data_IF_470520860929
#
_entry.id   IF_470520860929
#
_cell.length_a   1.000
_cell.length_b   1.000
_cell.length_c   1.000
_cell.angle_alpha   90.00
_cell.angle_beta   90.00
_cell.angle_gamma   90.00
#
_symmetry.space_group_name_H-M   'P 1'
#
loop_
_entity.id
_entity.type
_entity.pdbx_description
1 polymer ?
#
# COMPACT_ATOMS: atom_id res chain seq x y z
N UNK A 1 9.55 14.24 -32.68
CA UNK A 1 8.79 14.40 -32.09
C UNK A 1 8.94 13.62 -30.65
N UNK A 2 9.72 14.28 -29.51
CA UNK A 2 9.34 13.55 -28.03
C UNK A 2 8.93 12.82 -27.88
N UNK A 3 9.44 11.17 -27.35
CA UNK A 3 8.95 10.03 -26.70
C UNK A 3 8.27 10.40 -25.40
N UNK A 4 7.36 9.12 -25.22
CA UNK A 4 6.52 9.12 -24.34
C UNK A 4 7.19 9.58 -23.06
N UNK A 5 8.73 9.21 -22.35
CA UNK A 5 9.55 9.63 -20.95
C UNK A 5 9.92 11.14 -21.36
N UNK A 6 9.89 11.25 -22.47
CA UNK A 6 11.20 12.72 -22.31
C UNK A 6 9.35 13.63 -21.79
N UNK A 7 8.21 13.59 -22.94
CA UNK A 7 7.30 14.34 -22.47
C UNK A 7 6.46 14.42 -21.07
N UNK A 8 6.43 13.22 -20.74
CA UNK A 8 6.25 12.99 -18.92
C UNK A 8 6.92 13.77 -17.79
N UNK A 9 8.63 13.39 -17.92
CA UNK A 9 9.74 14.33 -17.73
C UNK A 9 9.22 15.51 -17.27
N UNK A 10 9.24 16.19 -18.73
CA UNK A 10 9.23 17.55 -18.99
C UNK A 10 7.65 18.22 -18.20
N UNK A 11 6.46 17.64 -18.25
CA UNK A 11 5.61 17.74 -17.68
C UNK A 11 5.49 17.82 -15.99
N UNK A 12 6.28 17.28 -15.43
CA UNK A 12 6.55 16.50 -14.14
C UNK A 12 7.34 17.64 -13.67
N UNK A 13 8.46 17.70 -14.19
CA UNK A 13 9.38 19.11 -13.63
C UNK A 13 8.91 20.55 -14.02
N UNK A 14 7.37 20.98 -14.31
CA UNK A 14 6.77 22.12 -14.63
C UNK A 14 5.18 21.83 -13.62
N UNK A 15 4.91 20.77 -13.19
CA UNK A 15 3.26 20.69 -12.62
C UNK A 15 3.35 19.41 -11.96
N UNK A 16 4.43 18.52 -12.02
CA UNK A 16 5.02 17.52 -10.52
C UNK A 16 5.00 18.21 -9.01
N UNK A 17 4.15 17.07 -8.45
CA UNK A 17 4.55 17.46 -6.76
C UNK A 17 6.04 17.30 -6.62
N UNK A 18 6.30 18.85 -6.19
CA UNK A 18 7.44 18.46 -5.46
C UNK A 18 8.12 18.83 -4.10
N UNK A 19 6.79 18.68 -3.36
CA UNK A 19 6.64 19.62 -1.49
C UNK A 19 6.21 17.97 -0.63
N UNK A 20 6.11 17.12 -1.35
CA UNK A 20 5.83 15.47 -0.42
C UNK A 20 7.01 15.61 0.62
N UNK A 21 6.43 15.02 1.97
CA UNK A 21 7.79 15.00 2.61
C UNK A 21 8.55 14.33 2.52
N UNK A 22 8.23 12.85 1.72
CA UNK A 22 9.30 11.75 1.60
C UNK A 22 9.87 12.41 -0.01
N UNK A 23 9.92 13.28 -0.52
CA UNK A 23 10.81 13.54 -1.89
C UNK A 23 11.63 14.60 -1.57
N UNK A 24 11.72 15.56 -0.23
CA UNK A 24 12.67 15.83 0.31
C UNK A 24 13.99 15.23 0.52
N UNK A 25 13.95 13.96 0.91
CA UNK A 25 15.23 13.25 1.07
C UNK A 25 15.89 11.95 0.37
N UNK A 26 16.23 11.62 0.08
CA UNK A 26 16.80 10.11 -0.80
C UNK A 26 17.35 9.64 -0.04
N UNK A 27 17.08 9.46 1.97
CA UNK A 27 17.15 8.41 2.93
C UNK A 27 16.17 7.33 2.78
N UNK A 28 16.57 6.15 2.22
CA UNK A 28 16.13 4.89 1.57
C UNK A 28 14.95 4.51 3.11
N UNK A 29 15.33 4.86 4.52
CA UNK A 29 14.16 4.40 5.14
C UNK A 29 13.36 5.23 5.29
N UNK A 30 13.20 6.95 5.00
CA UNK A 30 12.21 7.64 4.84
C UNK A 30 11.53 7.36 3.60
N UNK A 31 12.08 6.71 2.27
CA UNK A 31 11.13 6.55 1.17
C UNK A 31 10.95 5.05 1.46
N UNK A 32 10.83 4.14 1.76
CA UNK A 32 10.71 2.58 2.06
C UNK A 32 9.34 3.12 3.13
N UNK A 33 9.37 3.71 3.52
CA UNK A 33 8.03 3.99 5.15
C UNK A 33 7.00 4.68 4.27
N UNK A 34 7.36 5.39 3.64
CA UNK A 34 6.12 6.55 2.56
C UNK A 34 5.83 4.97 1.28
N UNK A 35 6.63 4.69 1.19
CA UNK A 35 6.08 3.70 0.02
C UNK A 35 4.87 2.66 0.55
N UNK A 36 5.30 1.87 1.92
CA UNK A 36 4.86 1.07 2.16
C UNK A 36 3.04 1.86 3.53
N UNK A 37 3.14 3.33 4.07
CA UNK A 37 2.36 3.24 3.98
C UNK A 37 0.87 4.12 2.91
N UNK A 38 1.54 4.64 1.74
CA UNK A 38 0.95 4.70 0.70
C UNK A 38 0.08 3.65 -0.16
N UNK A 39 0.65 2.47 0.03
CA UNK A 39 -0.14 1.69 -0.34
C UNK A 39 -1.25 1.25 0.02
N UNK A 40 -2.31 1.50 -0.86
CA UNK A 40 -4.04 1.81 -0.88
C UNK A 40 -4.50 2.25 0.58
N UNK A 41 -3.74 3.83 0.09
CA UNK A 41 -3.72 5.14 1.22
C UNK A 41 -3.54 6.45 0.76
N UNK A 42 -4.35 7.26 0.64
CA UNK A 42 -4.12 8.85 0.00
C UNK A 42 -3.15 9.18 0.68
N UNK A 43 -2.32 10.32 -0.28
CA UNK A 43 -1.51 10.67 0.19
C UNK A 43 -1.79 11.81 1.40
N UNK A 44 -3.19 12.36 1.26
CA UNK A 44 -3.45 13.32 2.33
C UNK A 44 -3.60 12.39 3.95
N UNK A 45 -4.03 11.57 3.78
CA UNK A 45 -3.73 10.41 4.86
C UNK A 45 -2.34 10.36 5.67
N UNK A 46 -1.57 9.78 4.66
CA UNK A 46 -0.28 9.57 5.04
C UNK A 46 0.60 10.52 5.46
N UNK A 47 0.28 11.91 5.42
CA UNK A 47 1.07 12.80 5.47
C UNK A 47 1.11 13.16 7.12
N UNK A 48 -0.15 13.24 7.49
CA UNK A 48 0.25 13.47 9.21
C UNK A 48 0.61 12.00 9.75
N UNK A 49 0.18 10.68 9.22
CA UNK A 49 0.81 9.57 9.63
C UNK A 49 2.40 9.59 9.75
N UNK A 50 2.98 9.39 8.79
CA UNK A 50 4.39 10.03 8.28
C UNK A 50 5.28 10.44 8.84
N UNK A 51 4.19 12.26 9.58
CA UNK A 51 5.96 12.67 10.28
C UNK A 51 5.24 12.29 11.26
N UNK A 52 4.40 11.99 12.29
CA UNK A 52 4.22 11.30 13.88
C UNK A 52 4.58 10.45 14.11
N UNK A 53 4.60 9.19 12.40
CA UNK A 53 5.86 8.02 12.73
C UNK A 53 7.76 8.36 12.92
N UNK A 54 7.87 9.30 11.87
CA UNK A 54 9.17 9.47 12.06
C UNK A 54 9.69 10.59 13.25
N UNK A 55 8.85 10.91 13.83
CA UNK A 55 9.17 11.85 15.09
C UNK A 55 9.13 10.72 16.47
N UNK A 56 8.60 9.18 16.57
CA UNK A 56 8.74 8.77 17.32
C UNK A 56 10.24 7.41 16.87
N UNK A 57 10.10 6.87 15.52
CA UNK A 57 10.93 6.23 15.16
C UNK A 57 11.83 6.54 13.92
N UNK A 58 12.64 7.59 14.16
CA UNK A 58 13.40 8.39 13.09
C UNK A 58 14.41 7.42 12.32
N UNK A 59 14.83 6.25 12.95
CA UNK A 59 15.81 5.54 11.67
C UNK A 59 15.06 3.86 11.95
N UNK A 60 15.25 3.35 11.29
CA UNK A 60 15.36 1.89 11.06
C UNK A 60 15.94 0.90 12.23
N UNK A 61 17.02 1.19 12.73
CA UNK A 61 16.87 1.08 14.34
C UNK A 61 16.02 1.06 15.18
N UNK A 62 16.07 2.38 15.53
CA UNK A 62 14.70 2.77 16.41
C UNK A 62 13.46 2.05 16.14
N UNK A 63 12.68 1.61 14.70
CA UNK A 63 12.01 0.61 14.68
C UNK A 63 12.03 -0.40 14.71
N UNK A 64 12.94 -1.08 14.69
CA UNK A 64 13.47 -2.61 14.34
C UNK A 64 13.55 -3.13 16.01
N UNK A 65 14.11 -2.04 17.00
CA UNK A 65 14.26 -2.63 18.81
C UNK A 65 13.02 -2.41 19.75
N UNK A 66 12.09 -1.73 18.98
CA UNK A 66 10.02 -1.64 19.87
C UNK A 66 10.21 -2.87 19.66
N UNK A 67 8.73 -3.10 20.86
CA UNK A 67 7.59 -4.11 20.68
C UNK A 67 6.83 -3.07 19.61
N UNK A 68 6.41 -4.79 19.01
CA UNK A 68 5.23 -4.56 17.98
C UNK A 68 3.98 -3.74 18.71
N UNK A 69 3.74 -3.89 19.85
CA UNK A 69 2.56 -3.54 20.60
C UNK A 69 2.59 -1.72 20.87
N UNK A 70 4.03 -1.29 20.78
CA UNK A 70 4.51 -0.16 20.76
C UNK A 70 3.99 0.67 19.53
N UNK A 71 4.78 -0.32 18.02
CA UNK A 71 4.17 0.61 17.19
C UNK A 71 2.84 0.46 16.48
N UNK A 72 2.43 -0.48 16.93
CA UNK A 72 0.78 -0.44 16.41
C UNK A 72 0.09 0.49 16.83
N UNK A 73 -0.05 1.54 18.02
CA UNK A 73 -0.82 3.16 18.42
C UNK A 73 -0.66 4.04 17.10
N UNK A 74 0.84 3.76 16.46
CA UNK A 74 1.24 4.89 15.72
C UNK A 74 0.84 4.10 13.95
N UNK A 75 0.18 3.14 13.74
CA UNK A 75 -0.45 2.85 12.45
C UNK A 75 -1.86 2.50 12.78
N UNK A 76 -2.34 3.06 13.95
CA UNK A 76 -3.98 2.64 14.00
C UNK A 76 -4.78 3.63 13.12
N UNK A 77 -5.69 3.78 12.44
CA UNK A 77 -6.00 4.09 11.35
C UNK A 77 -6.14 4.00 9.98
N UNK A 78 -4.66 3.42 9.42
CA UNK A 78 -4.24 3.61 8.20
C UNK A 78 -4.65 2.12 7.94
N UNK A 79 -5.94 1.14 8.30
CA UNK A 79 -5.59 0.36 8.59
C UNK A 79 -4.54 -0.92 7.58
N UNK A 80 -5.11 -2.07 6.86
CA UNK A 80 -4.08 -3.21 6.69
C UNK A 80 -3.07 -3.20 7.36
N UNK A 81 -3.21 -3.93 8.46
CA UNK A 81 -2.26 -3.61 9.49
C UNK A 81 -1.39 -5.11 9.22
N UNK A 82 -1.54 -5.91 8.42
CA UNK A 82 -0.13 -6.82 7.98
C UNK A 82 0.75 -6.14 7.11
N UNK A 83 0.86 -4.23 6.73
CA UNK A 83 1.95 -3.69 6.44
C UNK A 83 2.67 -3.13 7.71
N UNK A 84 2.08 -2.88 8.53
CA UNK A 84 2.69 -2.28 9.78
C UNK A 84 3.57 -3.51 10.37
N UNK A 85 3.00 -4.50 10.51
CA UNK A 85 3.76 -5.94 10.42
C UNK A 85 4.83 -6.31 10.09
N UNK A 86 5.09 -6.79 8.63
CA UNK A 86 6.22 -6.47 7.97
C UNK A 86 6.81 -5.72 7.53
N UNK A 87 6.58 -4.35 7.97
CA UNK A 87 7.62 -2.99 8.15
C UNK A 87 8.14 -3.39 9.28
N UNK A 88 7.75 -3.62 10.54
CA UNK A 88 8.44 -4.18 11.45
C UNK A 88 9.36 -5.18 11.24
N UNK A 89 8.48 -6.24 10.88
CA UNK A 89 10.21 -7.52 10.74
C UNK A 89 11.29 -7.17 9.97
N UNK A 90 10.53 -5.95 8.39
CA UNK A 90 12.00 -5.74 7.64
C UNK A 90 12.67 -4.91 8.38
N UNK A 91 11.81 -3.59 8.96
CA UNK A 91 13.35 -3.42 10.18
C UNK A 91 14.20 -4.00 11.10
N UNK A 92 13.53 -5.20 11.39
CA UNK A 92 14.36 -5.89 11.99
C UNK A 92 15.41 -6.70 11.23
N UNK A 93 15.14 -7.74 9.86
CA UNK A 93 16.07 -7.86 9.39
C UNK A 93 17.03 -6.69 8.96
N UNK A 94 16.99 -5.63 8.20
CA UNK A 94 17.26 -4.52 8.04
C UNK A 94 18.71 -4.49 9.05
N UNK A 95 17.87 -4.08 10.02
CA UNK A 95 18.88 -3.81 11.02
C UNK A 95 20.29 -4.90 11.47
N UNK A 96 19.59 -6.13 11.89
CA UNK A 96 20.49 -7.37 11.79
C UNK A 96 21.35 -7.89 10.96
N UNK A 97 20.62 -7.74 9.79
CA UNK A 97 21.72 -8.43 8.81
C UNK A 97 22.45 -7.76 7.87
N UNK A 98 21.61 -6.41 7.74
CA UNK A 98 22.75 -5.53 6.69
C UNK A 98 22.85 -4.32 7.76
N UNK A 99 22.96 -4.41 8.85
CA UNK A 99 23.58 -3.43 9.99
C UNK A 99 23.24 -2.06 9.68
N UNK A 100 21.89 -1.97 9.70
CA UNK A 100 20.90 -0.63 9.62
C UNK A 100 20.76 -0.63 7.95
N UNK A 101 21.69 -0.69 6.87
CA UNK A 101 21.63 -0.64 5.68
C UNK A 101 20.87 -0.58 4.72
N UNK A 102 20.00 0.05 4.17
CA UNK A 102 19.14 -0.54 2.92
C UNK A 102 19.95 -1.34 2.01
N UNK A 103 19.99 -2.55 1.50
CA UNK A 103 20.49 -2.70 0.15
C UNK A 103 19.93 -1.36 -0.57
N UNK A 104 20.81 -1.79 -2.26
CA UNK A 104 20.50 -0.64 -3.29
C UNK A 104 20.42 -1.59 -4.66
N UNK A 105 20.38 -3.20 -4.34
CA UNK A 105 20.14 -3.88 -5.11
C UNK A 105 18.40 -4.31 -4.90
N UNK A 106 17.40 -4.16 -6.32
CA UNK A 106 16.11 -4.23 -5.90
C UNK A 106 15.04 -6.15 -5.86
N UNK A 107 16.53 -6.56 -6.52
CA UNK A 107 16.47 -8.12 -6.13
C UNK A 107 16.28 -8.35 -4.96
N UNK A 108 17.43 -7.84 -3.89
CA UNK A 108 17.46 -7.96 -2.40
C UNK A 108 16.57 -7.74 -1.97
N UNK A 109 16.28 -6.03 -1.96
CA UNK A 109 15.17 -5.51 -1.55
C UNK A 109 14.15 -6.43 -1.49
N UNK A 110 13.64 -7.04 -2.58
CA UNK A 110 12.21 -7.93 -3.02
C UNK A 110 12.07 -9.39 -1.84
N UNK A 111 13.11 -9.28 -1.17
CA UNK A 111 13.22 -10.34 -0.50
C UNK A 111 12.81 -10.32 0.78
N UNK A 112 12.58 -8.63 1.16
CA UNK A 112 12.19 -8.48 2.32
C UNK A 112 10.62 -8.40 2.73
N UNK A 113 10.28 -8.68 3.67
CA UNK A 113 8.83 -8.36 3.94
C UNK A 113 7.82 -7.33 3.47
N UNK A 114 7.08 -7.36 2.76
CA UNK A 114 6.39 -6.14 2.92
C UNK A 114 6.64 -5.66 1.34
N UNK A 115 7.45 -5.53 0.85
CA UNK A 115 8.54 -5.08 -0.16
C UNK A 115 8.02 -6.04 -1.59
N UNK A 116 7.54 -5.74 -2.26
CA UNK A 116 7.34 -6.55 -3.62
C UNK A 116 8.14 -5.82 -4.92
N UNK A 117 8.04 -6.36 -6.02
CA UNK A 117 8.91 -5.61 -7.24
C UNK A 117 8.72 -4.07 -7.40
N UNK A 118 7.67 -3.52 -7.67
CA UNK A 118 7.06 -2.30 -7.86
C UNK A 118 8.01 -1.31 -6.27
N UNK A 119 7.60 -1.90 -5.35
CA UNK A 119 8.38 -1.16 -4.01
C UNK A 119 9.78 -1.45 -3.80
N UNK A 120 10.23 -2.28 -4.39
CA UNK A 120 12.02 -2.49 -4.72
C UNK A 120 12.11 -1.65 -5.57
N UNK A 121 11.58 -1.51 -6.93
CA UNK A 121 11.76 -0.92 -7.57
C UNK A 121 12.11 1.06 -7.42
N UNK A 122 10.88 1.08 -6.79
CA UNK A 122 11.21 2.53 -5.87
C UNK A 122 12.13 3.10 -5.27
N UNK A 123 12.63 2.10 -4.18
CA UNK A 123 13.34 2.64 -3.49
C UNK A 123 14.74 2.49 -4.15
N UNK A 124 15.25 1.35 -5.35
CA UNK A 124 16.31 1.57 -6.10
C UNK A 124 16.33 2.91 -6.89
N UNK A 125 15.33 3.43 -7.38
CA UNK A 125 15.34 4.29 -8.33
C UNK A 125 15.32 5.64 -7.68
N UNK A 126 14.71 5.77 -6.69
CA UNK A 126 14.56 7.10 -5.58
C UNK A 126 16.21 7.50 -5.15
N UNK A 127 16.55 5.90 -4.06
CA UNK A 127 17.20 6.35 -3.06
C UNK A 127 19.04 6.48 -3.91
N UNK A 128 19.17 5.12 -4.75
CA UNK A 128 20.35 4.82 -5.36
C UNK A 128 20.41 4.86 -6.92
N UNK A 129 19.66 5.61 -7.37
CA UNK A 129 19.55 6.09 -8.86
C UNK A 129 19.22 5.17 -9.86
N UNK A 130 18.58 3.91 -9.55
CA UNK A 130 18.64 3.22 -10.39
C UNK A 130 17.90 2.89 -11.48
N UNK A 131 17.89 2.39 -12.76
CA UNK A 131 17.09 1.89 -13.98
C UNK A 131 15.66 1.52 -13.93
N UNK A 132 15.41 1.48 -12.95
CA UNK A 132 14.37 0.26 -12.63
C UNK A 132 12.55 1.07 -12.34
N UNK A 133 12.20 0.71 -13.17
CA UNK A 133 10.44 1.17 -13.43
C UNK A 133 9.91 0.68 -12.50
N UNK A 134 8.90 1.35 -11.91
CA UNK A 134 7.44 0.70 -11.23
C UNK A 134 6.29 0.49 -11.67
N UNK A 135 5.61 -0.03 -11.11
CA UNK A 135 4.07 -0.79 -11.73
C UNK A 135 3.13 -0.36 -10.46
N UNK A 136 2.90 0.76 -9.83
CA UNK A 136 1.65 0.41 -9.12
C UNK A 136 0.32 0.91 -9.77
N UNK A 137 -0.74 1.28 -9.08
CA UNK A 137 -2.02 0.85 -9.16
C UNK A 137 -2.19 2.40 -10.38
N UNK A 138 -1.40 3.49 -10.28
CA UNK A 138 -1.33 4.53 -11.07
C UNK A 138 -0.89 4.50 -12.77
N UNK A 139 0.13 3.95 -12.07
CA UNK A 139 1.17 3.64 -13.63
C UNK A 139 0.44 2.72 -14.40
N UNK A 140 -0.17 1.30 -13.86
CA UNK A 140 -1.22 0.16 -14.25
C UNK A 140 -2.07 1.03 -15.21
N UNK A 141 -2.96 1.92 -14.88
CA UNK A 141 -3.71 3.00 -15.42
C UNK A 141 -3.64 3.71 -16.34
N UNK A 142 -2.03 4.35 -16.28
CA UNK A 142 -1.93 5.35 -17.55
C UNK A 142 -0.77 4.53 -18.67
N UNK A 143 -0.46 2.97 -18.38
CA UNK A 143 -0.28 2.54 -19.73
C UNK A 143 -1.45 1.65 -20.18
N UNK A 144 -2.59 1.06 -19.12
CA UNK A 144 -3.31 0.70 -19.81
C UNK A 144 -4.22 1.39 -21.10
N UNK A 145 -3.87 2.46 -20.72
CA UNK A 145 -5.08 3.88 -21.87
C UNK A 145 -3.85 4.23 -22.57
N UNK A 146 -2.62 4.48 -22.24
CA UNK A 146 -1.97 4.95 -23.05
C UNK A 146 -1.86 3.94 -24.32
N UNK A 147 -0.90 2.72 -24.00
CA UNK A 147 -0.89 1.72 -25.18
C UNK A 147 -2.11 0.71 -24.98
N UNK A 148 -3.37 1.26 -24.55
CA UNK A 148 -4.31 -0.13 -25.56
C UNK A 148 -4.32 -1.19 -24.61
N UNK A 149 -3.25 -1.38 -23.47
CA UNK A 149 -3.38 -2.24 -23.14
C UNK A 149 -4.74 -3.36 -22.28
N UNK A 150 -5.53 -4.03 -22.79
CA UNK A 150 -6.95 -4.46 -22.23
C UNK A 150 -6.36 -5.89 -21.97
N UNK A 151 -7.62 -6.62 -20.47
CA UNK A 151 -7.41 -7.38 -20.09
C UNK A 151 -7.09 -7.50 -18.72
N UNK A 152 -7.15 -8.63 -18.44
CA UNK A 152 -6.40 -8.57 -16.89
C UNK A 152 -6.15 -9.82 -16.71
N UNK A 153 -5.20 -10.79 -15.34
CA UNK A 153 -4.69 -11.39 -15.27
C UNK A 153 -2.76 -11.63 -15.27
N UNK A 154 -2.32 -12.66 -15.46
CA UNK A 154 -1.13 -12.65 -15.18
C UNK A 154 -0.20 -12.41 -16.78
N UNK A 155 -0.90 -12.75 -17.88
CA UNK A 155 -0.47 -11.97 -19.28
C UNK A 155 -0.59 -10.84 -19.35
N UNK A 156 -1.70 -9.95 -18.86
CA UNK A 156 -2.00 -8.47 -18.74
C UNK A 156 -0.49 -7.63 -18.34
N UNK A 157 -0.15 -8.17 -16.61
CA UNK A 157 0.70 -7.96 -15.85
C UNK A 157 2.15 -8.00 -16.54
N UNK A 158 2.20 -9.15 -17.26
CA UNK A 158 4.01 -9.55 -18.30
C UNK A 158 3.48 -7.91 -19.34
N UNK A 159 2.67 -8.27 -19.57
CA UNK A 159 2.74 -6.74 -21.02
C UNK A 159 3.30 -5.75 -20.29
N UNK A 160 2.47 -5.05 -19.19
CA UNK A 160 2.65 -4.31 -19.02
C UNK A 160 4.08 -4.22 -18.28
N UNK A 161 4.51 -4.59 -17.17
CA UNK A 161 5.90 -5.21 -17.06
C UNK A 161 6.89 -4.74 -18.52
N UNK A 162 6.76 -5.49 -19.31
CA UNK A 162 7.37 -5.56 -20.52
C UNK A 162 7.81 -3.69 -20.85
N UNK A 163 5.95 -3.87 -21.30
CA UNK A 163 6.01 -1.76 -21.54
C UNK A 163 7.22 -0.79 -20.66
N UNK A 164 6.90 -1.10 -19.13
CA UNK A 164 7.67 -0.17 -18.42
C UNK A 164 8.84 -0.58 -18.76
N UNK A 165 9.91 -1.67 -18.86
CA UNK A 165 11.89 -2.07 -18.88
C UNK A 165 11.40 -1.42 -20.38
N UNK A 166 10.78 -1.78 -21.58
CA UNK A 166 11.01 -0.83 -22.64
C UNK A 166 11.19 0.69 -22.25
N UNK A 167 10.28 1.36 -21.92
CA UNK A 167 10.46 2.78 -21.50
C UNK A 167 11.46 3.17 -20.78
N UNK A 168 12.35 1.99 -19.75
CA UNK A 168 13.41 2.37 -19.54
C UNK A 168 14.37 1.95 -19.87
N UNK A 169 14.47 1.51 -21.38
CA UNK A 169 16.11 0.79 -21.74
C UNK A 169 16.83 2.11 -22.16
N UNK A 170 18.54 2.07 -22.16
CA UNK A 170 18.85 3.11 -22.10
C UNK A 170 18.79 4.35 -21.47
N UNK A 171 18.10 4.74 -20.14
CA UNK A 171 18.05 5.54 -19.61
C UNK A 171 18.49 5.05 -18.41
N UNK A 172 19.10 6.57 -17.25
CA UNK A 172 20.03 6.46 -16.21
C UNK A 172 18.77 7.29 -15.09
N UNK A 173 18.97 6.64 -14.15
CA UNK A 173 18.00 7.56 -13.01
C UNK A 173 16.34 7.66 -13.10
N UNK A 174 16.01 6.86 -12.75
CA UNK A 174 14.11 6.77 -13.34
C UNK A 174 13.34 7.30 -12.45
N UNK A 175 14.06 8.04 -11.11
CA UNK A 175 13.39 8.68 -10.19
C UNK A 175 12.26 9.49 -10.56
N UNK A 176 12.94 10.53 -11.19
CA UNK A 176 12.24 11.38 -11.71
C UNK A 176 10.69 11.17 -12.63
N UNK A 177 11.09 10.01 -13.48
CA UNK A 177 10.06 9.55 -14.69
C UNK A 177 9.27 8.79 -13.58
N UNK A 178 9.85 7.68 -12.82
CA UNK A 178 8.76 7.00 -11.55
C UNK A 178 7.40 7.93 -10.74
N UNK A 179 8.07 8.98 -10.29
CA UNK A 179 7.14 10.05 -9.94
C UNK A 179 6.41 10.69 -11.02
N UNK A 180 7.01 11.13 -11.85
CA UNK A 180 5.74 11.97 -13.45
C UNK A 180 4.90 10.79 -13.09
N UNK A 181 5.28 9.27 -13.47
CA UNK A 181 3.76 8.58 -13.58
C UNK A 181 2.89 8.52 -12.67
N UNK A 182 3.18 8.40 -10.99
CA UNK A 182 2.31 8.46 -10.10
C UNK A 182 1.97 9.75 -10.24
N UNK A 183 2.55 11.07 -10.10
CA UNK A 183 1.63 12.06 -10.32
C UNK A 183 0.81 12.17 -11.54
N UNK A 184 0.95 11.96 -13.03
CA UNK A 184 0.14 11.68 -13.61
C UNK A 184 -1.05 11.38 -13.56
N UNK A 185 -1.02 9.93 -12.91
CA UNK A 185 -2.01 8.92 -12.40
C UNK A 185 -3.08 9.76 -11.38
N UNK A 186 -2.49 10.35 -10.76
CA UNK A 186 -3.51 10.85 -9.22
C UNK A 186 -4.23 11.86 -9.85
N UNK A 187 -3.57 12.98 -10.38
CA UNK A 187 -3.84 14.17 -10.84
C UNK A 187 -4.78 14.26 -12.15
N UNK A 188 -4.06 13.95 -13.21
CA UNK A 188 -4.89 13.70 -14.60
C UNK A 188 -5.36 12.20 -15.02
N UNK A 189 -4.40 11.52 -14.83
CA UNK A 189 -5.21 10.24 -15.13
C UNK A 189 -5.90 9.67 -14.46
N UNK A 190 -6.81 10.33 -14.05
CA UNK A 190 -8.13 9.91 -12.71
C UNK A 190 -8.55 8.64 -12.90
N UNK A 191 -8.89 8.11 -12.09
CA UNK A 191 -9.82 6.61 -12.30
C UNK A 191 -11.14 7.12 -13.14
N UNK A 192 -11.95 8.45 -12.25
CA UNK A 192 -13.08 8.49 -12.76
C UNK A 192 -13.08 9.78 -13.26
N UNK A 193 -13.07 10.41 -14.68
CA UNK A 193 -13.18 11.93 -15.07
C UNK A 193 -11.95 12.46 -14.76
N UNK A 194 -10.95 11.72 -16.01
CA UNK A 194 -9.76 11.95 -16.30
C UNK A 194 -9.73 13.33 -16.81
N UNK A 195 -8.65 13.90 -17.10
CA UNK A 195 -8.19 15.45 -17.52
C UNK A 195 -7.47 15.40 -18.69
N UNK A 196 -8.22 14.55 -19.66
CA UNK A 196 -7.79 14.02 -21.51
C UNK A 196 -7.27 15.90 -21.98
N UNK A 197 -7.59 16.34 -21.66
CA UNK A 197 -7.29 18.02 -22.35
C UNK A 197 -5.98 18.40 -21.69
N UNK A 198 -5.54 18.23 -20.56
CA UNK A 198 -4.92 18.93 -19.84
C UNK A 198 -3.23 17.78 -19.72
N UNK A 199 -3.38 16.52 -20.42
CA UNK A 199 -2.60 15.43 -20.41
C UNK A 199 -1.31 15.78 -21.13
N UNK A 200 -0.25 15.52 -21.06
CA UNK A 200 0.68 15.77 -21.87
C UNK A 200 1.12 14.59 -23.37
N UNK A 201 0.36 13.68 -22.25
CA UNK A 201 0.44 12.74 -23.58
C UNK A 201 -0.50 12.36 -24.29
N UNK A 202 -1.52 12.86 -24.82
CA UNK A 202 -2.77 13.49 -25.00
C UNK A 202 -2.78 12.82 -26.51
N UNK A 203 -1.78 13.08 -27.34
CA UNK A 203 -1.92 13.53 -28.59
C UNK A 203 -1.67 11.54 -28.97
N UNK A 204 -0.75 11.05 -28.36
CA UNK A 204 -0.67 8.83 -28.63
C UNK A 204 -1.54 8.71 -27.88
N UNK A 205 -2.45 9.36 -27.09
CA UNK A 205 -3.12 8.18 -25.72
C UNK A 205 -4.07 7.57 -26.81
N UNK A 206 -4.05 6.25 -26.62
CA UNK A 206 -4.73 5.20 -27.03
C UNK A 206 -6.23 5.05 -26.95
N UNK A 207 -6.84 5.33 -25.58
CA UNK A 207 -7.87 5.33 -24.79
C UNK A 207 -8.50 7.22 -25.01
N UNK A 208 -7.53 8.02 -25.61
CA UNK A 208 -8.15 8.76 -25.79
C UNK A 208 -8.55 9.15 -27.26
N UNK A 209 -8.02 8.51 -28.34
CA UNK A 209 -7.96 8.40 -29.77
C UNK A 209 -9.33 7.27 -30.11
N UNK A 210 -9.73 6.62 -28.86
CA UNK A 210 -10.70 5.47 -29.58
C UNK A 210 -12.19 5.67 -27.92
N UNK A 211 -11.66 7.12 -27.66
CA UNK A 211 -12.80 6.68 -26.03
C UNK A 211 -12.93 6.14 -25.13
N UNK A 212 -11.96 4.97 -24.71
CA UNK A 212 -11.61 3.82 -24.68
C UNK A 212 -11.70 4.26 -22.62
N UNK A 213 -11.47 5.44 -22.30
CA UNK A 213 -11.04 6.05 -21.06
C UNK A 213 -11.67 5.50 -19.57
N UNK A 214 -13.07 5.06 -19.94
CA UNK A 214 -13.97 4.62 -19.21
C UNK A 214 -13.84 2.58 -18.91
N UNK A 215 -13.09 2.57 -20.35
CA UNK A 215 -13.44 0.41 -20.77
C UNK A 215 -11.85 0.05 -20.15
N UNK A 216 -10.71 1.00 -20.11
CA UNK A 216 -9.62 1.01 -19.80
C UNK A 216 -9.07 1.19 -18.52
N UNK A 217 -8.51 0.78 -17.53
CA UNK A 217 -8.19 -0.54 -17.27
C UNK A 217 -9.23 -1.36 -17.10
N UNK A 218 -9.12 -2.64 -17.87
CA UNK A 218 -10.37 -3.75 -18.22
C UNK A 218 -10.50 -3.95 -16.29
N UNK A 219 -12.29 -3.72 -15.94
CA UNK A 219 -12.29 -4.11 -15.24
C UNK A 219 -12.60 -5.44 -14.46
N UNK A 220 -11.95 -6.26 -13.61
CA UNK A 220 -12.43 -7.49 -12.93
C UNK A 220 -13.59 -7.34 -12.37
N UNK A 221 -14.21 -9.01 -12.82
CA UNK A 221 -15.67 -9.07 -12.09
C UNK A 221 -15.48 -9.49 -10.61
N UNK A 222 -16.51 -8.90 -10.26
CA UNK A 222 -16.64 -8.10 -8.59
C UNK A 222 -17.24 -9.35 -7.97
N UNK A 223 -15.94 -10.11 -7.33
CA UNK A 223 -16.58 -11.23 -6.43
C UNK A 223 -17.44 -10.87 -5.34
N UNK A 224 -18.48 -11.85 -5.43
CA UNK A 224 -19.18 -11.65 -3.60
C UNK A 224 -18.86 -11.43 -2.60
N UNK A 225 -19.31 -10.65 -1.89
CA UNK A 225 -18.17 -10.32 -0.76
C UNK A 225 -18.80 -11.11 0.29
N UNK A 226 -18.31 -12.33 1.24
CA UNK A 226 -18.59 -12.86 2.45
C UNK A 226 -19.12 -12.40 3.29
N UNK A 227 -20.07 -12.76 3.53
CA UNK A 227 -20.78 -12.23 5.09
C UNK A 227 -20.70 -13.33 5.97
N UNK A 228 -20.07 -13.06 6.97
CA UNK A 228 -19.32 -13.55 8.47
C UNK A 228 -20.63 -13.36 9.28
N UNK A 229 -21.38 -14.39 10.09
CA UNK A 229 -21.80 -14.26 11.37
C UNK A 229 -20.92 -14.71 12.11
N UNK A 230 -20.66 -13.90 13.59
CA UNK A 230 -20.15 -14.04 14.83
C UNK A 230 -20.71 -13.45 16.09
N UNK A 231 -20.45 -14.22 17.33
CA UNK A 231 -21.08 -13.84 18.64
C UNK A 231 -19.86 -12.90 19.53
N UNK A 232 -19.45 -11.86 19.68
CA UNK A 232 -18.49 -11.29 20.55
C UNK A 232 -18.73 -10.89 22.17
N UNK A 233 -17.77 -11.61 23.01
CA UNK A 233 -18.27 -11.91 24.52
C UNK A 233 -17.43 -9.90 24.62
N UNK A 234 -18.39 -9.33 25.82
CA UNK A 234 -17.60 -8.88 26.85
C UNK A 234 -18.05 -8.95 27.90
N UNK A 235 -16.61 -9.25 28.39
CA UNK A 235 -16.44 -9.28 29.49
C UNK A 235 -16.17 -7.90 30.53
N UNK A 236 -16.88 -7.59 31.38
CA UNK A 236 -16.10 -6.52 31.96
C UNK A 236 -16.14 -6.35 33.61
N UNK A 237 -15.64 -5.50 34.32
CA UNK A 237 -15.33 -6.35 35.59
C UNK A 237 -14.78 -4.66 36.03
N UNK A 238 -16.04 -3.47 36.35
CA UNK A 238 -15.36 -2.52 36.92
C UNK A 238 -15.22 -1.41 35.43
N UNK A 239 -14.18 -0.84 35.19
CA UNK A 239 -14.64 0.23 34.40
C UNK A 239 -13.37 -0.82 33.01
N UNK A 240 -13.34 -2.02 33.22
CA UNK A 240 -12.14 -2.64 32.38
C UNK A 240 -12.80 -3.29 32.10
N UNK A 241 -12.63 -4.06 30.77
CA UNK A 241 -12.57 -5.11 30.14
C UNK A 241 -11.57 -5.88 29.18
N UNK A 242 -11.96 -6.81 29.43
CA UNK A 242 -11.32 -8.29 28.46
C UNK A 242 -11.12 -8.07 27.19
N UNK A 243 -9.91 -8.56 26.67
CA UNK A 243 -9.53 -8.21 25.37
C UNK A 243 -8.45 -9.53 25.05
N UNK A 244 -8.60 -10.32 24.14
CA UNK A 244 -7.74 -11.53 23.51
C UNK A 244 -6.92 -10.75 22.30
N UNK A 245 -5.19 -11.18 21.92
CA UNK A 245 -5.13 -11.02 20.72
C UNK A 245 -5.61 -11.76 19.51
N UNK A 246 -5.60 -11.36 18.91
CA UNK A 246 -6.40 -12.52 17.37
C UNK A 246 -5.09 -13.76 17.23
N UNK A 247 -5.89 -14.19 16.26
CA UNK A 247 -4.32 -15.17 15.32
C UNK A 247 -3.95 -14.26 14.50
N UNK A 248 -2.67 -14.69 14.38
CA UNK A 248 -1.76 -13.63 13.18
C UNK A 248 -2.51 -13.48 11.35
N UNK A 249 -3.29 -14.45 11.25
CA UNK A 249 -3.79 -14.07 9.81
C UNK A 249 -4.81 -14.19 9.84
N UNK A 250 -6.00 -13.48 9.44
CA UNK A 250 -6.85 -12.83 9.18
C UNK A 250 -7.42 -11.38 9.28
N UNK A 251 -8.68 -11.32 9.86
CA UNK A 251 -9.24 -10.29 9.97
C UNK A 251 -8.26 -9.52 11.41
N UNK A 252 -7.75 -7.99 11.09
CA UNK A 252 -7.07 -7.81 12.59
C UNK A 252 -6.32 -8.47 12.89
N UNK A 253 -5.77 -9.64 12.51
CA UNK A 253 -4.88 -10.38 12.90
C UNK A 253 -3.33 -10.00 14.25
N UNK A 254 -3.35 -10.60 14.86
CA UNK A 254 -2.70 -9.76 16.17
C UNK A 254 -2.92 -8.62 17.13
N UNK A 255 -3.91 -8.08 16.55
CA UNK A 255 -4.62 -6.72 17.43
C UNK A 255 -5.61 -7.43 18.34
N UNK A 256 -5.54 -7.05 19.22
CA UNK A 256 -6.23 -6.97 20.69
C UNK A 256 -8.08 -6.69 19.96
N UNK A 257 -8.90 -8.46 20.65
CA UNK A 257 -10.51 -7.87 20.34
C UNK A 257 -11.27 -8.62 21.30
N UNK A 258 -12.32 -8.14 21.42
CA UNK A 258 -13.24 -8.80 21.84
C UNK A 258 -13.36 -10.53 21.64
N UNK A 259 -12.73 -11.59 22.86
CA UNK A 259 -13.00 -12.57 22.47
C UNK A 259 -14.48 -13.39 21.21
N UNK A 260 -14.13 -13.78 20.22
CA UNK A 260 -14.96 -14.05 19.16
C UNK A 260 -15.26 -15.66 18.90
N UNK A 261 -16.48 -15.56 18.90
CA UNK A 261 -17.54 -16.85 18.82
C UNK A 261 -17.83 -17.17 17.37
N UNK A 262 -17.92 -18.57 16.88
CA UNK A 262 -18.62 -18.74 15.59
C UNK A 262 -20.02 -18.75 15.48
N UNK A 263 -20.57 -19.36 17.03
CA UNK A 263 -22.06 -19.60 17.07
C UNK A 263 -22.27 -19.22 18.34
N UNK A 264 -23.22 -19.50 18.77
CA UNK A 264 -23.87 -19.24 20.12
C UNK A 264 -23.32 -20.54 21.08
N UNK A 265 -23.67 -21.81 20.53
CA UNK A 265 -23.52 -22.87 21.56
C UNK A 265 -21.94 -22.74 21.90
N UNK A 266 -21.18 -22.24 21.08
CA UNK A 266 -19.69 -22.45 21.57
C UNK A 266 -19.19 -21.24 22.57
N UNK A 267 -19.68 -20.23 22.39
CA UNK A 267 -19.89 -19.27 23.51
C UNK A 267 -20.73 -19.59 24.54
N UNK A 268 -22.01 -20.21 24.56
CA UNK A 268 -22.55 -20.81 26.01
C UNK A 268 -21.89 -21.81 26.93
N UNK A 269 -20.81 -22.85 25.86
CA UNK A 269 -19.87 -23.81 26.19
C UNK A 269 -18.61 -23.06 27.35
N UNK A 270 -17.92 -21.86 26.16
CA UNK A 270 -17.42 -21.34 27.30
C UNK A 270 -17.71 -20.71 28.09
N UNK A 271 -18.71 -20.03 28.13
CA UNK A 271 -19.19 -19.42 29.76
C UNK A 271 -19.22 -20.34 30.67
N UNK A 272 -19.91 -21.62 30.77
CA UNK A 272 -19.80 -22.44 31.87
C UNK A 272 -18.38 -23.76 31.75
N UNK A 273 -17.64 -23.51 30.92
CA UNK A 273 -16.05 -23.99 31.45
C UNK A 273 -15.45 -22.61 32.23
N UNK A 274 -15.89 -21.42 31.95
CA UNK A 274 -15.39 -20.27 33.03
C UNK A 274 -16.21 -20.42 33.80
N UNK A 275 -17.16 -21.05 34.30
CA UNK A 275 -17.65 -20.63 35.69
C UNK A 275 -18.15 -19.26 35.38
N UNK A 276 -19.00 -18.38 34.32
CA UNK A 276 -19.05 -17.60 34.13
C UNK A 276 -20.46 -17.50 33.92
N UNK A 277 -21.42 -16.78 34.80
CA UNK A 277 -23.26 -16.37 34.67
C UNK A 277 -23.30 -16.01 32.56
N UNK A 278 -24.40 -16.78 32.99
CA UNK A 278 -24.89 -16.15 31.59
C UNK A 278 -25.26 -14.67 31.51
N UNK A 279 -24.68 -14.12 30.32
CA UNK A 279 -24.51 -12.60 30.05
C UNK A 279 -26.38 -12.25 29.32
N UNK A 280 -25.97 -10.52 29.27
CA UNK A 280 -27.27 -9.99 28.59
C UNK A 280 -26.91 -10.32 27.31
N UNK A 281 -27.60 -10.35 26.36
CA UNK A 281 -27.86 -10.21 24.46
C UNK A 281 -28.04 -8.92 24.16
N UNK A 282 -26.83 -8.21 23.34
CA UNK A 282 -26.88 -6.81 23.00
C UNK A 282 -27.02 -7.22 21.23
N UNK A 283 -27.72 -5.47 21.43
CA UNK A 283 -28.40 -5.80 19.23
C UNK A 283 -27.46 -6.03 18.42
N UNK A 284 -27.19 -6.78 17.17
CA UNK A 284 -26.57 -7.02 16.23
C UNK A 284 -26.24 -5.51 15.59
N UNK A 285 -25.22 -5.34 15.14
CA UNK A 285 -24.30 -4.65 14.38
C UNK A 285 -23.86 -5.02 12.96
N UNK A 286 -23.57 -4.21 11.97
CA UNK A 286 -23.12 -4.76 10.57
C UNK A 286 -21.63 -4.15 10.38
N UNK A 287 -20.68 -4.32 10.00
CA UNK A 287 -19.40 -3.99 9.74
C UNK A 287 -19.24 -4.36 8.43
N UNK A 288 -18.48 -3.55 7.79
CA UNK A 288 -17.58 -3.59 6.44
C UNK A 288 -16.58 -3.42 6.33
N UNK A 289 -15.64 -4.46 5.81
CA UNK A 289 -13.97 -4.53 6.11
C UNK A 289 -13.61 -3.90 4.39
N UNK A 290 -12.83 -3.05 4.12
CA UNK A 290 -12.04 -2.64 2.85
C UNK A 290 -11.79 -3.46 2.00
N UNK A 291 -11.69 -4.72 2.67
CA UNK A 291 -10.69 -5.86 1.76
C UNK A 291 -11.74 -7.20 1.87
#
# INVERSE_FOLDING_TARGET
>A
MADFVTRLVTWQKAHGRHDLPWQLSRDPYRVWLSEIMLQQTQVNTVMAYYQRFLERFPTVESLAVVAQEELMPYWAGLGYYARARNLHRCAQIIYQEFAGQFPSDPEVLQTLPGIGKSTANAIAAFCFDASTPIMDGNVKRVFTRYYGIAGTGSATEKQLWQQAYTNAQGRAGLGTYNQALMDLGSSICKRSKPLCNSCPLQQDCYAFKHNAQTELPTRKAKKAIPTRHCHMLVLQKGAQVFLQTRPSKGIWGGLLSLPEFIDAPELEQTLVAQGLAKGQSMAAFEHIFSH
#
